data_IF_117734636993
#
_entry.id   IF_117734636993
#
_cell.length_a   1.000
_cell.length_b   1.000
_cell.length_c   1.000
_cell.angle_alpha   90.00
_cell.angle_beta   90.00
_cell.angle_gamma   90.00
#
_symmetry.space_group_name_H-M   'P 1'
#
loop_
_entity.id
_entity.type
_entity.pdbx_description
1 polymer ?
#
# COMPACT_ATOMS: atom_id res chain seq x y z
N UNK A 1 40.49 -48.77 -21.16
CA UNK A 1 39.93 -48.08 -22.15
C UNK A 1 38.81 -47.85 -21.40
N UNK A 2 38.57 -46.54 -20.53
CA UNK A 2 37.33 -45.36 -20.23
C UNK A 2 36.96 -44.62 -21.24
N UNK A 3 35.36 -44.92 -21.52
CA UNK A 3 34.49 -44.17 -22.53
C UNK A 3 34.13 -42.68 -21.45
N UNK A 4 35.35 -41.82 -22.40
CA UNK A 4 34.65 -40.47 -21.95
C UNK A 4 32.78 -39.89 -21.58
N UNK A 5 32.70 -39.66 -20.90
CA UNK A 5 31.17 -39.33 -20.50
C UNK A 5 31.30 -37.58 -20.76
N UNK A 6 30.99 -36.86 -21.84
CA UNK A 6 30.91 -35.38 -21.63
C UNK A 6 29.93 -34.86 -20.45
N UNK A 7 30.22 -33.58 -19.53
CA UNK A 7 30.09 -33.20 -18.79
C UNK A 7 29.02 -31.89 -19.68
N UNK A 8 28.03 -32.00 -19.12
CA UNK A 8 26.95 -30.66 -20.37
C UNK A 8 27.06 -30.22 -18.69
N UNK A 9 27.74 -28.53 -18.91
CA UNK A 9 27.78 -27.86 -17.99
C UNK A 9 26.21 -27.23 -18.05
N UNK A 10 26.13 -27.45 -16.65
CA UNK A 10 24.63 -27.04 -16.52
C UNK A 10 24.64 -25.44 -16.13
N UNK A 11 23.56 -24.53 -17.26
CA UNK A 11 23.95 -22.62 -17.03
C UNK A 11 23.89 -22.62 -15.50
N UNK A 12 24.11 -21.68 -14.82
CA UNK A 12 24.09 -21.33 -13.95
C UNK A 12 22.49 -20.86 -13.60
N UNK A 13 22.05 -21.52 -12.77
CA UNK A 13 20.28 -21.08 -11.80
C UNK A 13 20.53 -19.47 -11.91
N UNK A 14 19.33 -18.55 -12.76
CA UNK A 14 19.19 -17.64 -12.01
C UNK A 14 19.15 -17.32 -10.79
N UNK A 15 19.68 -16.55 -9.58
CA UNK A 15 19.22 -16.41 -8.76
C UNK A 15 18.10 -15.57 -8.27
N UNK A 16 16.49 -16.33 -8.37
CA UNK A 16 15.96 -15.60 -8.05
C UNK A 16 16.07 -14.56 -7.09
N UNK A 17 15.72 -13.23 -7.22
CA UNK A 17 15.49 -12.58 -6.44
C UNK A 17 14.35 -12.51 -5.30
N UNK A 18 13.95 -12.79 -4.53
CA UNK A 18 13.31 -13.26 -3.29
C UNK A 18 12.13 -12.70 -3.26
N UNK A 19 10.80 -13.11 -3.76
CA UNK A 19 9.63 -12.40 -3.61
C UNK A 19 9.51 -11.55 -2.44
N UNK A 20 9.00 -10.37 -2.26
CA UNK A 20 8.95 -9.63 -1.03
C UNK A 20 7.55 -10.27 -0.13
N UNK A 21 6.88 -10.98 -0.92
CA UNK A 21 5.67 -11.70 0.06
C UNK A 21 6.51 -12.74 0.64
N UNK A 22 7.86 -13.53 -0.06
CA UNK A 22 8.07 -14.97 0.44
C UNK A 22 8.48 -14.93 2.36
N UNK A 23 8.59 -13.90 3.02
CA UNK A 23 9.03 -13.80 4.18
C UNK A 23 7.86 -13.94 5.07
N UNK A 24 8.18 -14.92 6.10
CA UNK A 24 7.39 -15.31 7.10
C UNK A 24 7.16 -14.53 7.97
N UNK A 25 5.91 -13.83 8.52
CA UNK A 25 5.59 -12.90 9.68
C UNK A 25 5.53 -14.21 10.78
N UNK A 26 6.06 -13.40 11.95
CA UNK A 26 5.68 -14.15 13.08
C UNK A 26 5.04 -13.63 13.90
N UNK A 27 4.42 -13.95 15.10
CA UNK A 27 3.54 -13.17 16.62
C UNK A 27 3.62 -14.32 17.25
N UNK A 28 4.01 -14.16 18.51
CA UNK A 28 4.34 -15.38 19.32
C UNK A 28 4.82 -16.08 19.25
N UNK A 29 3.96 -17.48 19.65
CA UNK A 29 4.53 -18.99 19.03
C UNK A 29 4.27 -19.34 17.67
N UNK A 30 3.38 -18.51 16.81
CA UNK A 30 3.26 -18.45 15.46
C UNK A 30 3.76 -18.02 14.46
N UNK A 31 4.71 -19.05 13.54
CA UNK A 31 4.54 -18.31 12.14
C UNK A 31 3.59 -18.28 10.62
N UNK A 32 3.11 -17.56 10.22
CA UNK A 32 2.52 -17.33 9.26
C UNK A 32 2.56 -16.56 7.80
N UNK A 33 2.19 -16.91 7.21
CA UNK A 33 2.08 -16.53 5.94
C UNK A 33 0.48 -16.61 4.89
N UNK A 34 -0.47 -15.20 5.29
CA UNK A 34 -1.69 -15.88 5.05
C UNK A 34 -2.02 -14.36 4.23
N UNK A 35 -2.28 -14.53 3.33
CA UNK A 35 -2.92 -13.85 2.11
C UNK A 35 -4.62 -14.05 1.81
N UNK A 36 -5.14 -12.91 1.74
CA UNK A 36 -6.66 -13.52 0.98
C UNK A 36 -7.21 -12.20 0.01
N UNK A 37 -7.45 -12.04 -0.86
CA UNK A 37 -8.44 -11.61 -1.66
C UNK A 37 -9.65 -11.09 -0.91
N UNK A 38 -10.19 -9.99 -0.77
CA UNK A 38 -11.41 -9.68 -0.32
C UNK A 38 -12.47 -8.27 -0.94
N UNK A 39 -13.47 -8.92 -2.04
CA UNK A 39 -14.33 -8.15 -2.64
C UNK A 39 -15.32 -7.73 -2.37
N UNK A 40 -16.15 -6.97 -2.05
CA UNK A 40 -17.19 -6.23 -1.64
C UNK A 40 -18.07 -5.49 -2.35
N UNK A 41 -19.08 -4.95 -2.44
CA UNK A 41 -19.83 -3.84 -3.73
C UNK A 41 -20.68 -3.03 -2.26
N UNK A 42 -20.97 -1.64 -2.74
CA UNK A 42 -21.89 -0.67 -2.52
C UNK A 42 -23.24 -1.51 -2.51
N UNK A 43 -23.88 -0.50 -1.43
CA UNK A 43 -25.46 -1.09 -1.76
C UNK A 43 -25.93 -1.13 -3.07
N UNK A 44 -26.95 -1.75 -3.01
CA UNK A 44 -27.58 -1.94 -4.06
C UNK A 44 -26.25 -1.84 -5.86
N UNK A 45 -24.94 -2.23 -5.30
CA UNK A 45 -24.39 -1.62 -6.58
C UNK A 45 -24.25 -0.10 -6.99
N UNK A 46 -24.73 0.91 -6.24
CA UNK A 46 -24.93 2.42 -7.20
C UNK A 46 -23.87 2.80 -6.78
N UNK A 47 -23.19 3.45 -7.83
CA UNK A 47 -21.58 3.95 -7.82
C UNK A 47 -21.44 5.38 -6.81
N UNK A 48 -21.37 4.69 -5.58
CA UNK A 48 -21.01 5.15 -4.00
C UNK A 48 -19.58 5.96 -4.31
N UNK A 49 -18.98 5.42 -4.50
CA UNK A 49 -17.20 5.57 -4.47
C UNK A 49 -17.19 6.88 -5.54
N UNK A 50 -17.75 8.13 -5.20
CA UNK A 50 -17.43 8.93 -6.07
C UNK A 50 -16.27 9.96 -5.82
N UNK A 51 -15.49 11.06 -6.54
CA UNK A 51 -14.51 11.86 -6.14
C UNK A 51 -14.28 12.43 -4.82
N UNK A 52 -15.67 12.82 -4.97
CA UNK A 52 -15.72 13.30 -3.14
C UNK A 52 -15.56 12.32 -1.96
N UNK A 53 -16.05 11.08 -2.04
CA UNK A 53 -15.85 9.73 -0.99
C UNK A 53 -14.76 9.19 -1.09
N UNK A 54 -13.78 9.08 -2.00
CA UNK A 54 -12.82 8.30 -2.16
C UNK A 54 -11.41 8.80 -0.91
N UNK A 55 -11.26 10.07 -1.46
CA UNK A 55 -10.34 10.31 -0.10
C UNK A 55 -10.39 10.32 1.23
N UNK A 56 -11.78 9.89 1.73
CA UNK A 56 -12.78 9.58 3.28
C UNK A 56 -12.17 8.17 3.38
N UNK A 57 -12.69 7.59 2.00
CA UNK A 57 -12.67 5.55 2.02
C UNK A 57 -11.23 5.51 2.39
N UNK A 58 -10.39 6.13 1.38
CA UNK A 58 -8.55 5.98 2.04
C UNK A 58 -8.47 5.91 2.88
N UNK A 59 -8.67 7.09 3.86
CA UNK A 59 -8.56 7.51 5.32
C UNK A 59 -8.86 6.54 6.02
N UNK A 60 -10.44 6.23 6.40
CA UNK A 60 -11.43 4.70 7.04
C UNK A 60 -10.99 3.78 6.99
N UNK A 61 -10.49 3.19 5.54
CA UNK A 61 -9.79 2.01 5.47
C UNK A 61 -8.23 1.81 6.17
N UNK A 62 -7.62 3.09 5.84
CA UNK A 62 -6.31 2.87 6.70
C UNK A 62 -6.62 2.66 8.28
N UNK A 63 -7.10 3.57 8.51
CA UNK A 63 -7.67 3.54 9.99
C UNK A 63 -8.24 2.06 10.91
N UNK A 64 -9.41 1.57 10.04
CA UNK A 64 -9.46 0.41 10.11
C UNK A 64 -8.39 -0.52 10.15
N UNK A 65 -7.88 -0.75 8.82
CA UNK A 65 -6.35 -1.56 8.96
C UNK A 65 -5.41 -1.48 10.11
N UNK A 66 -4.83 -0.10 10.31
CA UNK A 66 -4.35 0.17 11.40
C UNK A 66 -4.88 -0.23 12.82
N UNK A 67 -5.92 -0.04 13.21
CA UNK A 67 -6.47 -0.62 13.97
C UNK A 67 -6.93 -2.06 14.84
N UNK A 68 -6.79 -2.93 13.24
CA UNK A 68 -6.94 -4.13 13.36
C UNK A 68 -5.43 -4.97 13.28
N UNK A 69 -4.68 -3.89 13.02
CA UNK A 69 -3.36 -4.67 12.74
C UNK A 69 -3.58 -5.31 11.37
N UNK A 70 -4.93 -5.33 10.78
CA UNK A 70 -4.78 -6.15 8.89
C UNK A 70 -3.48 -5.05 8.36
N UNK A 71 -2.35 -5.71 7.86
CA UNK A 71 -1.85 -5.33 6.83
C UNK A 71 -2.04 -5.58 5.43
N UNK A 72 -2.39 -4.35 5.05
CA UNK A 72 -3.47 -3.83 3.30
C UNK A 72 -1.96 -4.01 2.33
N UNK A 73 -2.33 -5.23 1.08
CA UNK A 73 -0.87 -5.14 0.26
C UNK A 73 -1.45 -4.00 -0.72
N UNK A 74 -2.50 -3.78 -0.99
CA UNK A 74 -3.19 -3.67 -2.93
C UNK A 74 -4.43 -3.43 -2.23
N UNK A 75 -4.77 -2.17 -2.97
CA UNK A 75 -6.53 -2.45 -3.15
C UNK A 75 -6.64 -1.83 -4.56
N UNK A 76 -7.74 -1.57 -5.34
CA UNK A 76 -8.38 -1.06 -6.39
C UNK A 76 -10.21 -1.05 -6.75
N UNK A 77 -10.51 0.20 -6.72
CA UNK A 77 -11.58 0.71 -6.22
C UNK A 77 -12.26 1.08 -7.59
N UNK A 78 -13.11 0.89 -7.99
CA UNK A 78 -14.28 1.05 -8.94
C UNK A 78 -15.50 1.47 -8.20
N UNK A 79 -16.14 2.53 -9.08
CA UNK A 79 -17.69 3.17 -8.86
C UNK A 79 -18.49 2.30 -7.39
N UNK A 80 -18.60 1.13 -7.73
CA UNK A 80 -19.45 0.69 -6.47
C UNK A 80 -18.33 -1.13 -6.22
N UNK A 81 -17.35 -1.30 -6.35
CA UNK A 81 -16.56 -2.33 -6.04
C UNK A 81 -15.20 -1.86 -5.37
N UNK A 82 -15.17 -2.67 -4.17
CA UNK A 82 -13.75 -2.45 -4.01
C UNK A 82 -13.42 -4.09 -3.55
N UNK A 83 -11.82 -4.09 -4.40
CA UNK A 83 -11.23 -5.19 -4.11
C UNK A 83 -9.63 -4.61 -3.11
N UNK A 84 -9.30 -6.06 -2.21
CA UNK A 84 -8.65 -5.49 -1.17
C UNK A 84 -7.67 -6.83 -1.53
N UNK A 85 -6.45 -6.71 -0.77
CA UNK A 85 -5.43 -8.04 -0.76
C UNK A 85 -5.14 -7.39 0.16
N UNK A 86 -4.86 -8.80 1.71
CA UNK A 86 -4.69 -8.33 2.97
C UNK A 86 -3.76 -9.78 3.34
N UNK A 87 -2.77 -9.04 4.12
CA UNK A 87 -2.52 -10.32 5.10
C UNK A 87 -2.86 -9.49 6.04
N UNK A 88 -3.33 -10.99 7.03
CA UNK A 88 -4.07 -11.47 8.15
C UNK A 88 -3.28 -12.31 9.26
N UNK A 89 -3.31 -12.24 10.62
CA UNK A 89 -3.03 -12.56 11.99
C UNK A 89 -4.26 -14.25 11.70
N UNK A 90 -3.39 -15.40 12.03
CA UNK A 90 -3.98 -16.86 11.65
C UNK A 90 -5.24 -16.56 13.05
N UNK A 91 -5.48 -15.44 13.85
CA UNK A 91 -6.67 -15.37 15.38
C UNK A 91 -7.83 -15.15 14.63
N UNK A 92 -7.63 -14.64 13.42
CA UNK A 92 -8.40 -13.33 12.88
C UNK A 92 -9.20 -14.62 11.67
N UNK A 93 -10.86 -14.61 11.94
CA UNK A 93 -11.62 -15.49 11.29
C UNK A 93 -11.82 -14.31 10.11
N UNK A 94 -11.62 -14.39 8.43
CA UNK A 94 -12.03 -13.71 7.57
C UNK A 94 -13.55 -12.98 7.31
N UNK A 95 -14.44 -14.23 8.12
CA UNK A 95 -15.63 -12.99 8.30
C UNK A 95 -15.70 -11.80 9.22
N UNK A 96 -15.02 -11.76 10.18
CA UNK A 96 -14.38 -10.45 11.12
C UNK A 96 -13.49 -9.85 10.24
N UNK A 97 -12.81 -10.07 9.66
CA UNK A 97 -11.83 -8.87 8.70
C UNK A 97 -12.88 -8.18 7.72
N UNK A 98 -13.47 -9.12 7.28
CA UNK A 98 -14.24 -7.98 6.06
C UNK A 98 -15.70 -7.52 7.15
N UNK A 99 -16.51 -7.64 7.90
CA UNK A 99 -17.21 -7.58 8.58
C UNK A 99 -16.54 -6.21 9.20
N UNK A 100 -15.60 -5.62 9.57
CA UNK A 100 -14.92 -4.90 10.49
C UNK A 100 -14.35 -4.06 9.57
N UNK A 101 -14.14 -3.91 8.50
CA UNK A 101 -13.22 -3.35 7.28
C UNK A 101 -14.98 -2.66 6.41
N UNK A 102 -15.75 -3.33 6.73
CA UNK A 102 -17.66 -3.00 6.23
C UNK A 102 -17.90 -1.60 7.20
N UNK A 103 -17.86 -2.49 8.32
CA UNK A 103 -17.90 -1.48 9.81
C UNK A 103 -17.81 0.20 9.66
N UNK A 104 -16.61 -0.57 9.69
CA UNK A 104 -15.23 0.44 9.81
C UNK A 104 -15.38 1.92 9.04
N UNK A 105 -15.44 1.53 7.83
CA UNK A 105 -15.73 1.98 6.56
C UNK A 105 -17.22 2.69 6.90
N UNK A 106 -17.73 2.16 6.41
CA UNK A 106 -18.80 2.78 6.47
C UNK A 106 -19.28 3.56 7.44
N UNK A 107 -19.12 3.86 8.81
CA UNK A 107 -18.90 4.52 10.03
C UNK A 107 -18.35 5.85 9.74
N UNK A 108 -17.34 5.78 9.84
CA UNK A 108 -16.26 7.24 8.76
C UNK A 108 -16.89 7.63 7.87
N UNK A 109 -16.98 7.16 6.90
CA UNK A 109 -17.71 7.35 5.66
C UNK A 109 -18.66 8.35 6.47
N UNK A 110 -19.68 8.02 6.89
CA UNK A 110 -21.40 8.43 7.35
C UNK A 110 -20.74 9.53 8.25
N UNK A 111 -19.68 9.61 8.98
CA UNK A 111 -19.47 11.09 10.00
C UNK A 111 -18.54 12.25 8.89
N UNK A 112 -18.43 11.62 8.04
CA UNK A 112 -17.28 12.56 6.99
C UNK A 112 -17.91 13.45 6.32
N UNK A 113 -19.24 12.34 5.68
CA UNK A 113 -20.05 12.84 4.96
C UNK A 113 -21.56 12.82 5.17
N UNK A 114 -22.41 13.39 5.66
CA UNK A 114 -23.67 12.97 6.47
C UNK A 114 -24.79 13.31 5.48
N UNK A 115 -24.57 13.51 3.99
CA UNK A 115 -25.22 13.43 3.06
C UNK A 115 -25.55 12.54 2.50
N UNK A 116 -24.05 11.37 2.47
CA UNK A 116 -24.67 9.91 2.50
C UNK A 116 -25.62 9.28 2.53
N UNK A 117 -25.91 9.73 3.83
CA UNK A 117 -27.28 8.72 4.83
C UNK A 117 -28.56 8.99 3.81
N UNK A 118 -28.92 10.22 3.57
CA UNK A 118 -29.79 11.33 2.88
C UNK A 118 -29.34 10.42 1.68
N UNK A 119 -28.80 10.33 0.30
CA UNK A 119 -28.56 9.85 -0.91
C UNK A 119 -28.94 7.92 -0.56
N UNK A 120 -28.84 7.53 0.53
CA UNK A 120 -28.57 6.00 0.50
C UNK A 120 -30.22 5.54 1.37
N UNK A 121 -30.58 6.52 1.66
CA UNK A 121 -31.49 6.33 3.09
C UNK A 121 -32.17 5.48 3.79
N UNK A 122 -30.87 4.72 4.05
CA UNK A 122 -30.48 3.79 5.16
C UNK A 122 -28.64 3.97 5.36
N UNK A 123 -28.53 3.75 7.12
CA UNK A 123 -27.10 3.48 7.52
C UNK A 123 -26.68 2.10 6.89
N UNK A 124 -26.35 1.99 5.80
CA UNK A 124 -26.04 0.97 5.42
C UNK A 124 -25.44 0.91 4.02
N UNK A 125 -24.10 1.42 3.54
CA UNK A 125 -23.49 2.07 2.78
C UNK A 125 -22.72 0.86 1.87
N UNK A 126 -22.22 -0.55 2.15
CA UNK A 126 -22.53 -1.67 2.00
C UNK A 126 -23.58 -2.90 1.39
N UNK A 127 -23.27 -3.60 0.66
CA UNK A 127 -24.10 -4.78 0.20
C UNK A 127 -24.17 -5.69 1.46
N UNK A 128 -24.41 -6.52 1.84
CA UNK A 128 -24.55 -7.69 3.03
C UNK A 128 -23.44 -8.96 2.20
N UNK A 129 -23.49 -8.71 1.30
CA UNK A 129 -22.69 -10.03 0.75
C UNK A 129 -20.80 -9.85 0.10
N UNK A 130 -20.16 -10.48 0.27
CA UNK A 130 -19.07 -10.83 0.04
C UNK A 130 -18.53 -11.57 -0.69
N UNK A 131 -17.16 -11.62 -1.21
CA UNK A 131 -16.73 -12.21 -1.55
C UNK A 131 -15.18 -12.59 -1.24
N UNK A 132 -14.79 -13.30 -1.01
CA UNK A 132 -13.04 -14.12 -0.19
C UNK A 132 -12.11 -14.92 -1.04
N UNK A 133 -11.49 -14.80 -1.07
CA UNK A 133 -10.08 -16.09 -1.83
C UNK A 133 -9.03 -16.01 -1.23
N UNK A 134 -8.62 -16.96 -0.74
CA UNK A 134 -7.11 -17.52 -0.38
C UNK A 134 -5.92 -17.14 -1.42
N UNK A 135 -5.04 -16.64 -1.29
CA UNK A 135 -3.85 -16.12 -2.27
C UNK A 135 -2.58 -17.15 -1.55
N UNK A 136 -2.18 -17.62 -2.36
CA UNK A 136 -0.51 -17.89 -1.82
C UNK A 136 0.63 -16.91 -2.46
N UNK A 137 1.58 -16.63 -1.85
CA UNK A 137 2.50 -15.95 -1.60
C UNK A 137 3.18 -15.50 -3.09
N UNK A 138 3.70 -16.41 -3.94
CA UNK A 138 4.20 -16.37 -5.28
C UNK A 138 2.89 -15.32 -6.17
N UNK A 139 1.75 -15.55 -5.95
CA UNK A 139 0.62 -14.85 -6.78
C UNK A 139 0.34 -13.96 -6.83
N UNK A 140 0.66 -13.13 -5.34
CA UNK A 140 0.24 -11.63 -4.33
C UNK A 140 0.86 -10.95 -5.57
N UNK A 141 2.16 -10.33 -5.48
CA UNK A 141 2.99 -9.87 -6.69
C UNK A 141 2.44 -10.30 -8.30
N UNK A 142 2.03 -11.22 -8.62
CA UNK A 142 0.90 -11.03 -10.15
C UNK A 142 0.17 -10.48 -10.32
N UNK A 143 -0.69 -10.96 -8.89
CA UNK A 143 -1.88 -10.35 -9.11
C UNK A 143 -2.29 -8.69 -8.91
N UNK A 144 -1.06 -8.14 -7.52
CA UNK A 144 -1.15 -6.44 -7.73
C UNK A 144 -0.31 -6.08 -9.30
N UNK A 145 0.65 -6.77 -10.22
CA UNK A 145 1.14 -6.10 -11.75
C UNK A 145 -0.08 -6.13 -12.19
N UNK A 146 -1.11 -7.32 -12.26
CA UNK A 146 -2.45 -7.30 -12.52
C UNK A 146 -3.13 -6.43 -12.78
N UNK A 147 -3.39 -5.68 -11.34
CA UNK A 147 -4.80 -4.76 -10.85
C UNK A 147 -3.63 -3.18 -11.75
N UNK A 148 -2.25 -2.91 -11.52
CA UNK A 148 -1.87 -2.05 -12.00
C UNK A 148 -2.08 -1.98 -13.41
N UNK A 149 -1.92 -2.83 -14.11
CA UNK A 149 -2.05 -2.84 -15.54
C UNK A 149 -3.15 -2.54 -16.15
N UNK A 150 -4.57 -3.34 -15.48
CA UNK A 150 -5.71 -3.20 -15.15
C UNK A 150 -6.44 -1.70 -15.51
N UNK A 151 -5.73 -0.74 -14.38
CA UNK A 151 -5.68 0.92 -14.24
C UNK A 151 -5.30 1.19 -15.24
N UNK A 152 -4.14 1.40 -15.88
CA UNK A 152 -3.72 1.51 -16.88
C UNK A 152 -4.73 1.24 -18.28
N UNK A 153 -5.14 0.25 -18.10
CA UNK A 153 -6.35 0.14 -19.54
C UNK A 153 -7.65 0.52 -19.16
N UNK A 154 -8.07 0.57 -18.36
CA UNK A 154 -9.33 0.88 -17.73
C UNK A 154 -9.44 1.96 -16.69
N UNK A 155 -10.97 2.68 -17.01
CA UNK A 155 -11.14 3.74 -15.83
C UNK A 155 -11.90 3.02 -14.45
N UNK A 156 -10.83 2.63 -14.11
CA UNK A 156 -10.55 1.64 -12.50
C UNK A 156 -10.01 3.54 -11.95
N UNK A 157 -11.26 3.73 -10.66
CA UNK A 157 -10.56 5.24 -10.11
C UNK A 157 -9.32 4.81 -9.47
N UNK A 158 -8.90 3.46 -9.06
CA UNK A 158 -7.42 3.80 -8.28
C UNK A 158 -6.77 2.42 -7.95
N UNK A 159 -6.04 2.33 -8.18
CA UNK A 159 -5.06 1.05 -7.83
C UNK A 159 -3.79 1.21 -7.09
N UNK A 160 -4.11 1.27 -5.72
CA UNK A 160 -2.56 1.39 -5.12
C UNK A 160 -2.27 0.31 -4.56
N UNK A 161 -0.46 -0.30 -4.83
CA UNK A 161 0.22 -0.52 -3.99
C UNK A 161 0.53 0.04 -2.43
N UNK A 162 -0.38 -0.62 -1.11
CA UNK A 162 -0.17 -0.14 -0.34
C UNK A 162 2.15 0.26 -0.06
N UNK A 163 2.64 0.05 -1.03
CA UNK A 163 3.93 0.21 -0.70
C UNK A 163 4.58 1.15 -2.15
N UNK A 164 3.16 1.34 -3.17
CA UNK A 164 3.54 2.19 -4.20
C UNK A 164 2.31 3.63 -3.88
N UNK A 165 1.78 3.30 -2.59
CA UNK A 165 1.19 4.85 -1.61
C UNK A 165 2.37 5.95 -1.78
N UNK A 166 1.74 7.06 -2.76
CA UNK A 166 2.36 8.42 -2.36
C UNK A 166 2.45 9.03 -1.17
N UNK A 167 2.58 9.27 -0.53
CA UNK A 167 2.64 9.95 0.70
C UNK A 167 2.19 11.55 0.63
N UNK A 168 2.47 12.15 -0.28
CA UNK A 168 2.29 13.28 -0.70
C UNK A 168 0.49 13.78 -1.56
N UNK A 169 0.00 12.31 -1.76
CA UNK A 169 -0.82 12.77 -2.08
C UNK A 169 -2.62 12.23 -0.89
N UNK A 170 -1.95 12.34 0.60
CA UNK A 170 -2.94 12.50 1.83
C UNK A 170 -3.28 13.81 2.23
N UNK A 171 -4.30 14.49 2.50
CA UNK A 171 -4.59 15.69 3.80
C UNK A 171 -3.62 15.86 3.92
N UNK A 172 -2.71 17.36 3.74
CA UNK A 172 -2.10 18.40 4.01
C UNK A 172 -1.62 17.79 5.73
N UNK A 173 -2.75 17.93 6.39
CA UNK A 173 -2.43 18.11 7.96
C UNK A 173 -1.77 16.29 8.51
N UNK A 174 -2.21 15.33 7.66
CA UNK A 174 -1.80 14.05 8.37
C UNK A 174 -0.34 13.94 7.31
N UNK A 175 0.45 14.40 6.34
CA UNK A 175 1.37 14.81 5.67
C UNK A 175 2.16 15.34 7.06
N UNK A 176 1.96 16.38 7.19
CA UNK A 176 2.51 17.64 8.11
C UNK A 176 3.11 17.28 9.30
N UNK A 177 2.30 15.96 9.86
CA UNK A 177 2.35 15.18 11.43
C UNK A 177 3.89 14.67 10.81
N UNK A 178 3.99 13.86 9.54
CA UNK A 178 4.83 12.73 9.48
C UNK A 178 5.68 13.47 8.92
N UNK A 179 5.52 14.89 8.53
CA UNK A 179 7.17 15.81 8.19
C UNK A 179 7.41 16.42 8.97
N UNK A 180 6.79 16.35 10.32
CA UNK A 180 7.17 16.59 11.87
C UNK A 180 8.78 15.80 12.50
N UNK A 181 8.17 14.43 12.04
CA UNK A 181 9.00 13.07 12.65
C UNK A 181 10.44 13.46 11.69
N UNK A 182 10.63 13.99 10.26
CA UNK A 182 11.39 13.65 9.74
C UNK A 182 12.55 14.87 9.94
N UNK A 183 14.14 14.57 9.69
CA UNK A 183 14.89 15.24 10.00
C UNK A 183 14.86 16.34 9.55
N UNK A 184 15.64 17.85 9.98
CA UNK A 184 15.22 18.96 9.50
C UNK A 184 15.61 18.91 7.99
N UNK A 185 17.08 18.21 7.65
CA UNK A 185 17.34 18.20 6.16
C UNK A 185 16.70 17.23 5.05
N UNK A 186 16.00 16.01 5.87
CA UNK A 186 15.27 15.14 4.96
C UNK A 186 13.56 16.11 4.86
N UNK A 187 13.23 16.81 5.49
CA UNK A 187 12.07 17.55 5.28
C UNK A 187 12.46 18.55 4.02
N UNK A 188 13.76 19.37 4.34
CA UNK A 188 13.34 20.16 3.31
C UNK A 188 13.99 19.68 1.98
N UNK A 189 14.76 18.75 1.74
CA UNK A 189 14.68 17.92 0.89
C UNK A 189 13.39 17.56 -0.16
N UNK A 190 12.35 16.65 0.91
CA UNK A 190 11.24 16.37 -0.15
C UNK A 190 10.16 17.74 -0.17
N UNK A 191 10.36 19.06 0.58
CA UNK A 191 9.84 20.23 0.53
C UNK A 191 10.24 20.58 -1.14
N UNK A 192 11.46 20.67 -1.22
CA UNK A 192 12.27 21.43 -2.84
C UNK A 192 11.84 19.88 -3.84
N UNK A 193 11.95 18.90 -3.66
CA UNK A 193 11.68 18.19 -4.48
C UNK A 193 10.63 18.05 -5.20
N UNK A 194 9.30 18.25 -4.45
CA UNK A 194 8.17 18.63 -4.57
C UNK A 194 7.47 19.32 -4.67
N UNK A 195 7.82 20.90 -4.14
CA UNK A 195 7.00 22.18 -4.04
C UNK A 195 6.35 22.17 -3.20
N UNK A 196 6.78 21.73 -2.17
CA UNK A 196 5.26 21.70 -0.86
C UNK A 196 5.63 23.17 -0.63
N UNK A 197 4.32 23.32 0.14
CA UNK A 197 4.31 24.74 1.13
C UNK A 197 4.63 25.70 0.26
N UNK A 198 4.12 25.98 -1.68
CA UNK A 198 4.05 27.07 -2.02
C UNK A 198 5.57 27.41 -2.71
N UNK A 199 6.91 26.16 -2.39
CA UNK A 199 8.09 26.09 -3.59
C UNK A 199 8.05 25.56 -4.48
N UNK A 200 9.14 26.06 -5.30
CA UNK A 200 8.73 25.62 -6.66
C UNK A 200 9.50 24.26 -7.15
N UNK A 201 8.80 23.45 -7.83
CA UNK A 201 9.96 21.68 -7.39
C UNK A 201 10.76 22.21 -8.71
N UNK A 202 12.22 21.48 -8.02
CA UNK A 202 13.48 21.50 -8.48
C UNK A 202 13.88 20.09 -8.64
N UNK A 203 14.70 19.81 -9.20
CA UNK A 203 15.49 18.74 -9.92
C UNK A 203 16.22 18.06 -8.96
N UNK A 204 16.39 17.08 -8.63
CA UNK A 204 17.82 15.96 -7.86
C UNK A 204 18.84 16.84 -7.82
N UNK A 205 19.14 17.65 -9.09
CA UNK A 205 20.70 18.08 -9.68
C UNK A 205 20.62 19.26 -8.75
N UNK A 206 19.78 20.16 -9.16
CA UNK A 206 19.53 21.66 -8.21
C UNK A 206 19.61 21.31 -7.09
N UNK A 207 18.72 20.43 -6.05
CA UNK A 207 18.81 20.07 -4.79
C UNK A 207 19.88 19.53 -4.85
N UNK A 208 20.97 19.18 -4.83
CA UNK A 208 22.24 18.63 -4.79
C UNK A 208 22.91 20.16 -4.98
N UNK A 209 22.82 20.66 -5.80
CA UNK A 209 23.43 22.12 -5.84
C UNK A 209 23.03 23.45 -4.42
N UNK A 210 21.80 23.02 -3.95
CA UNK A 210 21.25 23.61 -3.09
C UNK A 210 21.48 23.53 -1.43
N UNK A 211 21.89 22.06 -1.50
CA UNK A 211 22.35 21.34 -0.39
C UNK A 211 23.61 21.17 0.04
N UNK A 212 24.34 20.99 -1.42
CA UNK A 212 25.69 20.73 -1.15
C UNK A 212 25.92 19.51 -0.87
N UNK A 213 24.91 18.25 -1.74
CA UNK A 213 24.75 17.22 -1.72
C UNK A 213 25.39 16.43 -2.90
N UNK A 214 25.91 15.24 -2.82
CA UNK A 214 25.43 14.29 -4.66
C UNK A 214 24.33 14.35 -4.72
N UNK A 215 24.08 13.95 -6.06
CA UNK A 215 23.24 13.56 -6.39
C UNK A 215 22.51 12.22 -5.98
N UNK A 216 23.27 11.32 -5.89
CA UNK A 216 23.36 9.97 -5.60
C UNK A 216 22.78 10.15 -4.24
N UNK A 217 23.58 10.90 -3.19
CA UNK A 217 22.83 10.96 -1.89
C UNK A 217 21.75 11.38 -1.87
N UNK A 218 21.43 12.52 -2.74
CA UNK A 218 19.94 13.14 -2.81
C UNK A 218 18.80 12.13 -2.94
N UNK A 219 19.04 11.23 -4.43
CA UNK A 219 18.02 10.06 -4.51
C UNK A 219 18.32 8.67 -3.70
N UNK A 220 19.04 8.65 -2.88
CA UNK A 220 18.89 7.96 -1.72
C UNK A 220 18.12 8.36 0.09
N UNK A 221 18.36 9.43 0.01
CA UNK A 221 17.75 10.35 0.99
C UNK A 221 16.12 10.32 0.43
N UNK A 222 16.14 10.50 -0.83
CA UNK A 222 14.47 10.93 -1.20
C UNK A 222 13.63 9.60 -0.82
N UNK A 223 14.24 8.53 -1.36
CA UNK A 223 13.52 7.14 -1.38
C UNK A 223 13.43 6.55 -0.15
N UNK A 224 14.68 7.03 0.73
CA UNK A 224 14.61 6.68 2.31
C UNK A 224 13.19 7.43 2.76
N UNK A 225 13.05 8.16 2.93
CA UNK A 225 12.06 9.25 3.36
C UNK A 225 10.99 9.24 3.00
N UNK A 226 10.81 8.72 2.15
CA UNK A 226 9.64 8.62 0.82
C UNK A 226 9.44 6.97 1.69
N UNK A 227 10.13 5.95 2.11
CA UNK A 227 10.10 4.95 2.71
C UNK A 227 9.43 4.56 4.01
N UNK A 228 10.52 5.38 4.82
CA UNK A 228 9.51 5.95 6.47
C UNK A 228 8.49 7.03 6.09
N UNK A 229 7.69 7.67 5.56
CA UNK A 229 6.72 8.46 5.18
C UNK A 229 5.79 7.40 4.59
N UNK A 230 5.80 6.44 3.55
CA UNK A 230 5.32 5.54 3.46
C UNK A 230 4.80 4.43 4.73
N UNK A 231 5.84 3.81 5.85
CA UNK A 231 5.48 3.28 6.78
C UNK A 231 4.54 4.12 7.87
N UNK A 232 4.87 5.05 8.30
CA UNK A 232 4.19 6.35 9.01
C UNK A 232 3.20 6.61 8.56
N UNK A 233 2.65 6.74 7.61
CA UNK A 233 1.30 7.01 6.94
C UNK A 233 0.77 5.92 6.25
N UNK A 234 1.53 4.41 6.05
CA UNK A 234 0.42 3.20 5.79
C UNK A 234 0.30 2.81 7.30
N UNK A 235 0.70 2.61 8.34
CA UNK A 235 1.23 2.01 9.71
C UNK A 235 1.57 0.81 9.21
N UNK A 236 1.87 0.09 7.75
CA UNK A 236 2.94 -1.23 7.21
C UNK A 236 4.44 -1.14 7.18
N UNK A 237 4.91 -2.02 8.13
CA UNK A 237 5.98 -1.91 7.83
C UNK A 237 6.79 -2.33 6.55
N UNK A 238 7.54 -1.76 6.28
CA UNK A 238 8.36 -2.02 4.70
C UNK A 238 9.66 -2.14 4.59
N UNK A 239 9.80 -3.25 4.19
CA UNK A 239 11.51 -3.63 4.08
C UNK A 239 12.52 -2.44 3.41
N UNK A 240 13.26 -2.45 4.52
CA UNK A 240 14.06 -0.60 3.92
C UNK A 240 14.91 -1.15 2.24
N UNK A 241 14.80 0.06 1.69
CA UNK A 241 15.39 -0.08 0.41
C UNK A 241 17.25 -0.80 0.22
N UNK A 242 17.79 -0.31 1.07
CA UNK A 242 19.09 -1.07 1.41
C UNK A 242 19.00 -1.95 2.34
N UNK A 243 19.04 -3.26 2.09
CA UNK A 243 19.40 -4.50 2.48
C UNK A 243 20.60 -4.94 2.32
N UNK A 244 21.66 -4.52 1.92
CA UNK A 244 22.73 -5.30 1.07
C UNK A 244 23.75 -5.37 2.24
N UNK A 245 24.16 -6.25 3.42
CA UNK A 245 25.56 -6.69 3.95
C UNK A 245 25.70 -5.66 5.32
N UNK A 246 25.66 -5.58 6.09
CA UNK A 246 27.08 -5.85 7.51
C UNK A 246 26.93 -6.98 8.08
N UNK A 247 27.79 -8.33 7.26
CA UNK A 247 27.82 -9.07 7.85
C UNK A 247 29.67 -8.63 8.93
N UNK A 248 30.18 -8.84 9.93
CA UNK A 248 31.20 -8.72 10.48
C UNK A 248 31.87 -10.07 10.28
#
# INVERSE_FOLDING_TARGET
MPTQREQTAGKPARQTVGSLYEEVHTSGSSAYRLYCLVTFYTRARQPLLDEEVLPHFHHALREVCKQYEYQLIAYSLKPNQVNLLICYKPMVALTDLVGNIKRGTAHRLFEALPRLERRIGKRSFWAEGYYVETVGYRQVEGIVRLWHEREKRSKALMTAKAEAFDPLSIDGKALERAMEELLPAERALIKLLHGLHGERVHTPEEVAEMLSLKVEEVRQIEQEVMHKLREWLTGVRLPHPEGGENHE
#
